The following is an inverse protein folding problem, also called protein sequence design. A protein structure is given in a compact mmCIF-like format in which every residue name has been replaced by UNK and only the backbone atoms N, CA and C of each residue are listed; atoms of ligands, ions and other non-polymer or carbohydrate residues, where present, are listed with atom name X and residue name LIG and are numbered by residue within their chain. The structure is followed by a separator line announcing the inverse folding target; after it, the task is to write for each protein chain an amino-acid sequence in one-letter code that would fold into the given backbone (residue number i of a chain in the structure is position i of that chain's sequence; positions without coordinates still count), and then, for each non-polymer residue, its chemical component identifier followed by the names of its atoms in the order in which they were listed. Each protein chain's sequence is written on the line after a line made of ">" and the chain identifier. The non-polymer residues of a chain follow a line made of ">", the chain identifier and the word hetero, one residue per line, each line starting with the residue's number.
data_IF_634109219461
#
_entry.id   IF_634109219461
#
_cell.length_a   1.000
_cell.length_b   1.000
_cell.length_c   1.000
_cell.angle_alpha   90.00
_cell.angle_beta   90.00
_cell.angle_gamma   90.00
#
_symmetry.space_group_name_H-M   'P 1'
#
loop_
_entity.id
_entity.type
_entity.pdbx_description
1 polymer ?
#
# COMPACT_ATOMS: atom_id res chain seq x y z
N UNK A 1 24.33 13.46 -19.55
CA UNK A 1 22.77 13.76 -18.46
C UNK A 1 21.59 14.32 -19.61
N UNK A 2 20.37 13.30 -19.74
CA UNK A 2 19.40 14.04 -20.12
C UNK A 2 18.64 14.91 -19.25
N UNK A 3 18.41 15.94 -18.86
CA UNK A 3 17.55 16.61 -18.52
C UNK A 3 15.91 16.31 -18.62
N UNK A 4 15.39 16.43 -17.40
CA UNK A 4 14.11 16.13 -17.40
C UNK A 4 13.19 16.90 -16.32
N UNK A 5 12.09 17.24 -16.69
CA UNK A 5 11.23 18.10 -15.81
C UNK A 5 10.12 17.35 -14.91
N UNK A 6 9.66 17.58 -13.23
CA UNK A 6 8.76 17.41 -12.75
C UNK A 6 7.81 18.74 -12.45
N UNK A 7 7.07 18.45 -13.33
CA UNK A 7 5.96 19.40 -13.52
C UNK A 7 4.19 19.28 -12.87
N UNK A 8 4.13 20.00 -11.69
CA UNK A 8 2.91 20.23 -10.54
C UNK A 8 1.73 20.70 -11.35
N UNK A 9 0.74 20.19 -10.82
CA UNK A 9 -0.50 20.77 -11.31
C UNK A 9 -0.92 22.44 -10.94
N UNK A 10 -0.43 22.81 -10.11
CA UNK A 10 0.21 24.07 -9.84
C UNK A 10 0.81 25.23 -10.65
N UNK A 11 1.48 24.42 -11.11
CA UNK A 11 2.62 25.09 -11.80
C UNK A 11 3.98 25.04 -11.61
N UNK A 12 4.38 24.66 -10.38
CA UNK A 12 5.51 24.43 -10.16
C UNK A 12 6.82 23.48 -11.17
N UNK A 13 7.23 23.61 -11.34
CA UNK A 13 8.62 23.12 -12.13
C UNK A 13 9.57 22.60 -11.38
N UNK A 14 10.42 21.36 -11.46
CA UNK A 14 11.73 21.21 -10.94
C UNK A 14 12.84 20.17 -11.82
N UNK A 15 13.54 20.44 -12.17
CA UNK A 15 14.75 20.22 -13.49
C UNK A 15 15.58 18.94 -12.07
N UNK A 16 15.63 17.93 -13.37
CA UNK A 16 16.45 17.16 -12.46
C UNK A 16 17.16 16.59 -13.98
N UNK A 17 17.86 15.02 -13.36
CA UNK A 17 18.58 14.37 -14.53
C UNK A 17 17.68 12.80 -14.64
N UNK A 18 17.65 12.72 -16.38
CA UNK A 18 16.91 11.20 -16.66
C UNK A 18 17.41 9.70 -15.68
N UNK A 19 17.08 8.94 -15.25
CA UNK A 19 17.22 8.03 -15.16
C UNK A 19 16.11 6.84 -15.41
N UNK A 20 16.16 5.66 -15.41
CA UNK A 20 14.93 4.67 -15.66
C UNK A 20 14.59 4.66 -17.11
N UNK A 21 13.29 4.41 -17.68
CA UNK A 21 12.88 4.43 -18.79
C UNK A 21 12.98 5.83 -19.42
N UNK A 22 13.26 6.02 -20.66
CA UNK A 22 12.62 7.55 -21.59
C UNK A 22 11.52 7.07 -21.68
N UNK A 23 9.82 8.02 -20.84
CA UNK A 23 8.99 7.48 -21.27
C UNK A 23 8.48 8.89 -19.87
N UNK A 24 7.50 9.86 -21.00
CA UNK A 24 6.98 11.05 -20.20
C UNK A 24 5.33 9.97 -19.30
N UNK A 25 4.99 10.57 -18.11
CA UNK A 25 3.85 10.30 -17.27
C UNK A 25 3.46 11.05 -16.26
N UNK A 26 1.99 10.47 -16.36
CA UNK A 26 1.41 11.92 -15.62
C UNK A 26 0.78 11.14 -14.40
N UNK A 27 0.98 11.06 -12.91
CA UNK A 27 0.06 10.46 -12.04
C UNK A 27 0.23 11.60 -10.57
N UNK A 28 -0.69 10.89 -9.55
CA UNK A 28 -0.81 11.43 -7.95
C UNK A 28 0.85 11.38 -7.64
N UNK A 29 1.33 12.78 -7.25
CA UNK A 29 2.81 13.02 -6.74
C UNK A 29 2.58 12.61 -5.09
N UNK A 30 3.48 12.12 -4.65
CA UNK A 30 3.88 11.49 -3.16
C UNK A 30 4.88 11.38 -2.37
N UNK A 31 4.92 11.65 -1.49
CA UNK A 31 6.44 11.12 -0.71
C UNK A 31 6.44 10.03 0.23
N UNK A 32 7.33 9.34 0.33
CA UNK A 32 7.60 8.23 1.31
C UNK A 32 9.00 8.26 1.88
N UNK A 33 8.57 8.50 3.07
CA UNK A 33 9.92 8.68 4.68
C UNK A 33 10.45 7.31 4.75
N UNK A 34 10.27 5.89 3.97
CA UNK A 34 10.93 4.87 4.26
C UNK A 34 12.87 4.90 3.66
N UNK A 35 13.92 4.78 4.92
CA UNK A 35 15.38 5.15 4.55
C UNK A 35 15.93 3.93 3.54
N UNK A 36 15.43 3.37 4.14
CA UNK A 36 15.12 1.41 3.09
C UNK A 36 13.90 0.92 2.71
N UNK A 37 13.73 0.13 1.63
CA UNK A 37 12.80 -0.76 1.47
C UNK A 37 12.47 0.47 -0.08
N UNK A 38 12.93 0.37 -0.94
CA UNK A 38 12.47 0.86 -2.08
C UNK A 38 12.16 0.13 -3.16
N UNK A 39 12.63 -1.45 -3.57
CA UNK A 39 12.20 -2.46 -3.57
C UNK A 39 10.56 -2.57 -3.19
N UNK A 40 10.39 -2.61 -2.14
CA UNK A 40 8.81 -2.59 -1.66
C UNK A 40 8.38 -1.84 -2.19
N UNK A 41 8.60 -0.78 -1.93
CA UNK A 41 7.78 0.65 -2.26
C UNK A 41 7.62 0.32 -3.89
N UNK A 42 8.13 0.14 -4.90
CA UNK A 42 8.14 0.13 -6.15
C UNK A 42 7.43 -0.99 -6.91
N UNK A 43 7.22 -2.09 -5.52
CA UNK A 43 6.66 -3.44 -6.20
C UNK A 43 5.34 -3.35 -4.93
N UNK A 44 4.74 -2.39 -4.48
CA UNK A 44 3.39 -2.33 -3.62
C UNK A 44 2.52 -1.92 -4.33
N UNK A 45 1.30 -2.52 -4.85
CA UNK A 45 0.36 -1.96 -5.57
C UNK A 45 -0.49 -0.97 -5.10
N UNK A 46 -0.07 -0.63 -4.17
CA UNK A 46 -1.27 0.54 -3.42
C UNK A 46 -0.25 1.99 -3.88
N UNK A 47 0.69 1.87 -4.83
CA UNK A 47 1.27 2.78 -5.24
C UNK A 47 0.76 3.39 -6.97
N UNK A 48 -0.14 2.29 -7.19
CA UNK A 48 -0.80 2.48 -8.44
C UNK A 48 -1.29 3.37 -8.95
N UNK A 49 -0.80 4.55 -10.24
CA UNK A 49 -1.05 5.52 -10.51
C UNK A 49 -0.42 6.67 -10.03
N UNK A 50 0.43 6.95 -9.20
CA UNK A 50 1.24 7.36 -8.31
C UNK A 50 2.64 7.40 -8.38
N UNK A 51 3.38 8.72 -8.99
CA UNK A 51 4.62 9.48 -8.84
C UNK A 51 5.49 8.80 -6.88
N UNK A 52 6.42 8.28 -7.11
CA UNK A 52 6.94 8.38 -5.85
C UNK A 52 8.07 9.44 -5.46
N UNK A 53 8.41 9.90 -4.56
CA UNK A 53 9.69 10.89 -4.09
C UNK A 53 9.56 10.18 -3.08
N UNK A 54 10.89 9.39 -3.05
CA UNK A 54 12.18 8.89 -1.88
C UNK A 54 12.82 10.49 -1.19
N UNK A 55 12.25 10.27 0.14
CA UNK A 55 12.85 11.39 1.02
C UNK A 55 13.95 11.27 1.40
N UNK A 56 14.42 9.94 1.67
CA UNK A 56 15.81 9.26 1.54
C UNK A 56 16.96 9.75 0.61
N UNK A 57 17.75 9.96 0.68
CA UNK A 57 18.59 11.37 -0.37
C UNK A 57 19.21 9.81 -1.02
N UNK A 58 19.77 8.26 -0.73
CA UNK A 58 20.47 7.85 -1.65
C UNK A 58 19.69 7.00 -1.55
N UNK A 59 19.62 6.55 -3.02
CA UNK A 59 18.68 5.35 -3.68
C UNK A 59 19.06 4.65 -4.64
N UNK A 60 18.53 2.81 -4.44
CA UNK A 60 20.13 2.32 -5.14
C UNK A 60 20.58 1.83 -4.75
N UNK A 61 21.36 2.13 -3.60
CA UNK A 61 22.52 1.70 -2.76
C UNK A 61 22.68 -0.16 -2.49
N UNK A 62 21.67 -0.87 -2.92
CA UNK A 62 21.34 -2.09 -2.81
C UNK A 62 20.86 -2.58 -3.87
N UNK A 63 20.96 -2.19 -4.69
CA UNK A 63 20.40 -2.55 -6.25
C UNK A 63 19.22 -3.07 -6.13
N UNK A 64 18.62 -4.05 -6.89
CA UNK A 64 17.44 -4.99 -7.03
C UNK A 64 17.85 -6.14 -6.14
N UNK A 65 16.92 -6.73 -5.59
CA UNK A 65 16.91 -8.11 -5.28
C UNK A 65 15.02 -8.97 -5.56
N UNK A 66 15.00 -9.31 -6.22
CA UNK A 66 13.62 -10.01 -6.72
C UNK A 66 13.18 -10.68 -5.67
N UNK A 67 13.87 -11.16 -4.68
CA UNK A 67 13.41 -11.67 -3.41
C UNK A 67 12.49 -10.87 -2.55
N UNK A 68 13.14 -9.47 -2.67
CA UNK A 68 12.11 -8.41 -1.97
C UNK A 68 10.91 -8.34 -2.42
N UNK A 69 10.52 -8.75 -3.40
CA UNK A 69 9.70 -8.37 -4.25
C UNK A 69 8.00 -8.78 -3.64
N UNK A 70 7.17 -7.49 -3.57
CA UNK A 70 5.70 -8.01 -2.88
C UNK A 70 4.74 -7.98 -4.23
N UNK A 71 5.45 -7.70 -5.34
CA UNK A 71 4.63 -7.78 -6.59
C UNK A 71 5.39 -7.50 -7.95
N UNK A 72 4.01 -7.18 -8.74
CA UNK A 72 4.69 -6.53 -10.02
C UNK A 72 5.31 -5.05 -9.17
N UNK A 73 5.83 -4.10 -10.66
CA UNK A 73 6.18 -2.49 -10.46
C UNK A 73 5.15 -2.17 -10.70
N UNK A 74 4.57 -1.48 -9.79
CA UNK A 74 3.29 -0.56 -9.34
C UNK A 74 3.25 1.19 -9.82
N UNK A 75 4.26 2.09 -9.28
CA UNK A 75 4.64 2.79 -9.76
C UNK A 75 4.28 3.50 -11.10
N UNK A 76 4.11 4.83 -10.91
CA UNK A 76 4.28 5.62 -12.56
C UNK A 76 5.70 5.96 -12.57
N UNK A 77 6.37 6.36 -11.82
CA UNK A 77 7.65 7.58 -11.71
C UNK A 77 8.17 6.93 -10.05
N UNK A 78 9.48 7.37 -10.34
CA UNK A 78 10.24 7.13 -9.34
C UNK A 78 11.41 8.35 -8.95
N UNK A 79 11.21 9.19 -7.88
CA UNK A 79 11.71 10.94 -7.70
C UNK A 79 12.86 10.61 -6.92
N UNK A 80 14.35 10.65 -7.08
CA UNK A 80 15.21 10.50 -5.82
C UNK A 80 16.00 11.59 -5.86
N UNK A 81 16.77 11.65 -4.94
CA UNK A 81 18.09 13.15 -4.59
C UNK A 81 19.38 12.36 -5.23
N UNK A 82 19.69 11.61 -4.63
CA UNK A 82 21.26 10.45 -5.62
C UNK A 82 20.64 9.29 -5.75
N UNK A 83 20.86 8.90 -6.71
CA UNK A 83 20.68 7.58 -7.81
C UNK A 83 22.38 6.76 -7.32
N UNK A 84 22.34 5.95 -6.94
CA UNK A 84 23.45 5.10 -6.86
C UNK A 84 23.30 3.73 -8.17
N UNK A 85 24.67 4.33 -8.91
CA UNK A 85 25.00 3.95 -10.29
C UNK A 85 25.36 2.30 -10.02
N UNK A 86 26.54 2.28 -8.73
CA UNK A 86 26.96 1.07 -8.69
C UNK A 86 26.82 0.38 -7.13
N UNK A 87 25.49 -0.61 -6.82
CA UNK A 87 24.92 -0.96 -5.65
C UNK A 87 26.15 -2.15 -4.95
N UNK A 88 25.75 -1.93 -4.24
CA UNK A 88 26.65 -2.72 -3.02
C UNK A 88 25.61 -3.66 -2.04
N UNK A 89 25.28 -5.03 -2.59
CA UNK A 89 24.67 -5.91 -1.62
C UNK A 89 24.81 -6.73 -2.28
N UNK A 90 25.59 -8.53 -0.82
CA UNK A 90 25.44 -9.79 -1.66
C UNK A 90 23.99 -10.33 -2.07
N UNK A 91 23.06 -9.60 -1.87
CA UNK A 91 21.80 -9.96 -2.42
C UNK A 91 21.59 -9.40 -4.32
N UNK A 92 22.29 -8.56 -4.42
CA UNK A 92 21.75 -7.58 -5.97
C UNK A 92 22.02 -8.78 -7.01
N UNK A 93 21.09 -8.66 -7.52
CA UNK A 93 21.16 -9.26 -8.64
C UNK A 93 21.48 -8.08 -10.22
N UNK A 94 20.96 -7.19 -10.13
CA UNK A 94 21.13 -5.79 -11.05
C UNK A 94 20.36 -4.27 -10.35
N UNK A 95 20.99 -3.47 -11.50
CA UNK A 95 21.08 -2.11 -10.87
C UNK A 95 19.19 -1.41 -10.94
N UNK A 96 18.89 -0.92 -10.04
CA UNK A 96 17.84 0.39 -10.26
C UNK A 96 17.05 0.53 -11.76
N UNK A 97 18.22 1.28 -11.99
CA UNK A 97 18.11 2.11 -13.71
C UNK A 97 17.55 0.76 -14.45
N UNK A 98 18.41 -0.38 -14.74
CA UNK A 98 18.23 -1.65 -15.67
C UNK A 98 16.37 -1.97 -15.26
N UNK A 99 16.05 -2.31 -14.04
CA UNK A 99 15.07 -2.45 -13.18
C UNK A 99 13.83 -1.41 -13.88
N UNK A 100 13.99 -0.02 -13.88
CA UNK A 100 13.42 0.94 -14.25
C UNK A 100 13.00 0.75 -15.50
N UNK A 101 13.93 0.60 -15.98
CA UNK A 101 13.69 1.00 -17.85
C UNK A 101 13.00 -0.54 -18.16
N UNK A 102 13.33 -1.92 -17.43
CA UNK A 102 12.89 -3.18 -17.60
C UNK A 102 10.83 -2.69 -18.06
N UNK A 103 10.54 -2.31 -17.00
CA UNK A 103 9.25 -1.71 -16.40
C UNK A 103 8.97 -0.73 -17.05
N UNK A 104 9.54 0.29 -18.15
CA UNK A 104 8.82 1.11 -18.59
C UNK A 104 8.74 2.30 -17.69
N UNK A 105 9.59 2.50 -16.42
CA UNK A 105 9.31 3.48 -15.19
C UNK A 105 10.61 4.88 -15.50
N UNK A 106 9.85 5.74 -15.77
CA UNK A 106 10.65 6.83 -15.84
C UNK A 106 11.01 7.46 -14.71
N UNK A 107 12.38 7.71 -14.25
CA UNK A 107 12.95 8.25 -13.05
C UNK A 107 13.72 9.46 -12.97
N UNK A 108 13.82 10.80 -12.09
CA UNK A 108 14.50 11.52 -12.08
C UNK A 108 15.51 11.55 -10.89
N UNK A 109 16.50 12.06 -11.07
CA UNK A 109 17.55 12.31 -9.79
C UNK A 109 18.37 13.36 -9.61
N UNK A 110 18.83 14.12 -8.91
CA UNK A 110 19.38 15.11 -9.01
C UNK A 110 18.80 16.20 -8.55
N UNK A 111 17.45 15.98 -8.23
CA UNK A 111 16.08 17.18 -7.89
C UNK A 111 16.29 17.06 -6.27
N UNK A 112 15.69 17.99 -5.74
CA UNK A 112 15.23 18.78 -4.40
C UNK A 112 14.35 18.33 -4.24
N UNK A 113 14.67 17.12 -3.40
CA UNK A 113 13.39 15.84 -3.06
C UNK A 113 12.64 17.26 -1.86
N UNK A 114 13.75 17.14 -0.78
CA UNK A 114 12.64 18.09 0.61
C UNK A 114 12.45 19.69 -0.16
N UNK A 115 12.22 19.97 -1.03
CA UNK A 115 11.53 21.29 -1.56
C UNK A 115 10.23 20.52 -2.19
N UNK A 116 9.94 19.21 -2.86
CA UNK A 116 9.47 18.31 -3.76
C UNK A 116 8.12 18.21 -1.88
N UNK A 117 8.80 17.34 -1.44
CA UNK A 117 7.99 17.26 0.10
C UNK A 117 7.23 18.27 0.84
N UNK A 118 8.16 19.36 0.89
CA UNK A 118 7.55 20.64 1.17
C UNK A 118 6.36 20.94 1.03
N UNK A 119 6.46 21.10 -0.49
CA UNK A 119 5.17 22.01 -1.15
C UNK A 119 4.04 20.83 -1.23
N UNK A 120 4.17 19.41 -1.38
CA UNK A 120 3.56 18.51 -0.91
C UNK A 120 2.72 18.34 0.21
N UNK A 121 3.77 18.72 1.63
CA UNK A 121 2.70 18.81 2.55
C UNK A 121 1.74 19.92 3.20
N UNK A 122 2.87 21.11 2.53
CA UNK A 122 2.27 22.70 2.88
C UNK A 122 0.79 22.34 1.86
N UNK A 123 0.53 21.82 0.62
CA UNK A 123 -0.48 21.65 -0.36
C UNK A 123 -1.73 20.83 -0.34
N UNK A 124 -0.77 19.59 0.09
CA UNK A 124 -1.43 18.24 -0.07
C UNK A 124 -0.88 17.85 -1.46
N UNK A 125 -1.32 16.53 -1.73
CA UNK A 125 -0.67 15.45 -2.50
C UNK A 125 -2.24 16.14 -3.70
N UNK A 126 -1.67 16.18 -5.30
CA UNK A 126 -1.51 16.89 -6.29
C UNK A 126 -0.82 16.07 -7.25
N UNK A 127 -1.69 16.56 -8.54
CA UNK A 127 -0.99 15.78 -9.79
C UNK A 127 0.13 16.47 -10.13
N UNK A 128 1.29 15.65 -11.03
CA UNK A 128 2.04 15.97 -11.20
C UNK A 128 2.65 15.32 -12.42
N UNK A 129 3.29 15.75 -13.40
CA UNK A 129 3.94 14.89 -14.65
C UNK A 129 5.46 15.06 -15.01
N UNK A 130 6.27 13.49 -15.44
CA UNK A 130 7.63 13.82 -15.74
C UNK A 130 7.61 14.11 -17.18
N UNK A 131 8.27 15.51 -17.34
CA UNK A 131 8.46 15.49 -18.92
C UNK A 131 9.90 15.68 -19.31
N UNK A 132 10.13 16.02 -20.76
CA UNK A 132 11.72 16.50 -21.35
C UNK A 132 11.62 17.86 -22.14
N UNK A 133 10.08 18.59 -22.14
CA UNK A 133 10.15 19.76 -22.65
C UNK A 133 9.21 20.73 -21.73
N UNK A 134 9.23 21.97 -22.12
CA UNK A 134 8.58 23.05 -21.18
C UNK A 134 8.20 24.29 -22.14
N UNK A 135 7.14 24.91 -21.93
CA UNK A 135 6.44 24.79 -21.14
C UNK A 135 5.08 23.34 -21.20
N UNK A 136 4.43 23.01 -20.09
CA UNK A 136 3.64 21.87 -20.67
C UNK A 136 1.84 22.48 -20.10
N UNK A 137 1.12 21.41 -21.05
CA UNK A 137 -0.19 21.99 -20.93
C UNK A 137 -0.92 21.67 -19.33
N UNK A 138 -0.85 22.51 -18.29
CA UNK A 138 -1.45 22.30 -16.66
C UNK A 138 -2.77 21.26 -17.04
N UNK A 139 -3.55 21.66 -17.74
CA UNK A 139 -5.18 21.47 -17.44
C UNK A 139 -4.71 19.69 -17.73
N UNK A 140 -4.00 19.22 -19.00
CA UNK A 140 -4.06 17.63 -18.87
C UNK A 140 -3.03 16.98 -17.48
N UNK A 141 -2.23 17.62 -16.91
CA UNK A 141 -2.13 17.38 -15.84
C UNK A 141 -3.27 17.49 -14.46
N UNK A 142 -3.87 18.32 -14.16
CA UNK A 142 -4.93 18.63 -13.54
C UNK A 142 -6.18 17.73 -14.05
N UNK A 143 -6.52 17.36 -15.34
CA UNK A 143 -7.48 16.01 -15.60
C UNK A 143 -7.25 14.31 -15.20
N UNK A 144 -6.01 14.13 -14.42
CA UNK A 144 -5.36 12.83 -14.38
C UNK A 144 -6.39 12.46 -13.44
N UNK A 145 -6.91 11.18 -13.24
CA UNK A 145 -7.31 10.18 -11.98
C UNK A 145 -6.95 9.06 -12.08
N UNK A 146 -6.96 8.73 -11.10
CA UNK A 146 -7.01 7.07 -11.21
C UNK A 146 -7.97 6.54 -10.77
N UNK A 147 -8.25 5.58 -12.10
CA UNK A 147 -9.48 5.25 -12.30
C UNK A 147 -9.33 3.49 -12.19
N UNK A 148 -10.35 2.88 -11.91
CA UNK A 148 -10.37 1.21 -11.57
C UNK A 148 -9.04 0.42 -10.93
N UNK A 149 -8.11 1.29 -10.10
CA UNK A 149 -7.12 1.05 -9.45
C UNK A 149 -7.17 -0.67 -8.77
N UNK A 150 -8.02 -0.93 -8.09
CA UNK A 150 -8.18 -2.21 -7.56
C UNK A 150 -8.19 -3.32 -8.73
N UNK A 151 -9.15 -3.06 -9.81
CA UNK A 151 -9.15 -3.85 -11.05
C UNK A 151 -7.99 -4.18 -11.97
N UNK A 152 -7.01 -2.80 -11.97
CA UNK A 152 -5.87 -3.03 -12.32
C UNK A 152 -4.74 -4.14 -11.93
N UNK A 153 -4.99 -4.46 -10.31
CA UNK A 153 -3.55 -4.68 -10.11
C UNK A 153 -4.55 -6.26 -8.98
N UNK A 154 -5.60 -6.61 -9.05
CA UNK A 154 -5.86 -7.91 -8.79
C UNK A 154 -5.39 -9.06 -9.53
N UNK A 155 -5.30 -10.02 -8.80
CA UNK A 155 -5.04 -11.30 -9.74
C UNK A 155 -6.15 -11.79 -9.93
N UNK A 156 -5.90 -12.12 -11.63
CA UNK A 156 -6.32 -12.69 -12.79
C UNK A 156 -6.90 -14.01 -12.47
N UNK A 157 -6.59 -14.74 -11.55
CA UNK A 157 -6.89 -16.00 -11.27
C UNK A 157 -6.91 -16.39 -10.27
N UNK A 158 -7.69 -17.22 -9.86
CA UNK A 158 -7.88 -18.35 -8.29
C UNK A 158 -6.44 -18.13 -7.95
N UNK A 159 -5.75 -18.70 -6.66
CA UNK A 159 -3.93 -19.53 -6.55
C UNK A 159 -4.26 -19.78 -5.26
N UNK A 160 -3.60 -20.82 -4.89
CA UNK A 160 -3.54 -21.92 -3.86
C UNK A 160 -1.80 -22.17 -3.92
N UNK A 161 -1.56 -21.81 -2.46
CA UNK A 161 -0.66 -21.94 -1.57
C UNK A 161 -0.68 -22.67 -0.09
N UNK A 162 -0.14 -23.90 -0.53
CA UNK A 162 0.32 -24.97 0.63
C UNK A 162 0.89 -24.55 1.12
N UNK A 163 0.66 -24.70 2.66
CA UNK A 163 1.88 -24.40 4.10
C UNK A 163 2.15 -26.28 4.05
N UNK A 164 3.41 -26.64 4.79
CA UNK A 164 4.01 -27.72 5.44
C UNK A 164 3.39 -28.63 6.31
N UNK A 165 2.50 -28.00 7.14
CA UNK A 165 2.06 -28.68 8.15
C UNK A 165 0.90 -27.40 7.91
N UNK A 166 -0.22 -27.46 7.32
CA UNK A 166 -1.27 -27.19 7.37
C UNK A 166 -2.08 -27.34 8.55
N UNK A 167 -2.99 -26.02 9.03
CA UNK A 167 -3.53 -26.42 10.21
C UNK A 167 -4.85 -25.51 9.72
N UNK A 168 -4.80 -24.60 9.31
CA UNK A 168 -5.94 -23.62 8.67
C UNK A 168 -6.19 -23.38 7.31
N UNK A 169 -7.28 -23.01 6.33
CA UNK A 169 -7.62 -22.78 5.34
C UNK A 169 -7.82 -21.10 5.59
N UNK A 170 -7.43 -20.55 4.69
CA UNK A 170 -7.56 -18.87 4.74
C UNK A 170 -7.92 -18.36 3.44
N UNK A 171 -8.78 -17.97 3.35
CA UNK A 171 -9.05 -17.11 1.64
C UNK A 171 -8.41 -15.87 1.92
N UNK A 172 -7.87 -15.39 0.66
CA UNK A 172 -7.46 -13.82 1.12
C UNK A 172 -7.89 -13.19 -0.26
N UNK A 173 -8.39 -11.68 -0.43
CA UNK A 173 -9.24 -11.53 -1.19
C UNK A 173 -8.53 -10.16 -1.44
N UNK A 174 -7.72 -10.46 -2.83
CA UNK A 174 -7.11 -9.60 -3.29
C UNK A 174 -6.98 -8.05 -4.37
N UNK A 175 -7.13 -7.14 -3.52
CA UNK A 175 -7.24 -5.75 -4.01
C UNK A 175 -5.94 -4.92 -4.57
N UNK A 176 -5.43 -5.79 -4.73
CA UNK A 176 -3.24 -5.49 -4.61
C UNK A 176 -3.17 -5.94 -3.33
N UNK A 177 -2.81 -7.09 -3.01
CA UNK A 177 -1.95 -8.16 -2.27
C UNK A 177 -0.14 -7.97 -2.22
N UNK A 178 0.04 -7.77 -1.30
CA UNK A 178 1.60 -7.87 -1.08
C UNK A 178 2.18 -9.45 -0.90
N UNK A 179 3.06 -9.75 -1.12
CA UNK A 179 3.63 -11.02 -1.42
C UNK A 179 3.59 -11.75 0.21
N UNK A 180 3.91 -11.00 1.10
CA UNK A 180 4.19 -10.87 2.32
C UNK A 180 3.06 -11.29 3.16
N UNK A 181 2.13 -11.18 2.66
CA UNK A 181 0.59 -11.32 3.52
C UNK A 181 0.87 -12.99 3.29
N UNK A 182 0.73 -13.54 2.55
CA UNK A 182 0.48 -15.06 2.03
C UNK A 182 2.27 -15.71 3.01
N UNK A 183 3.30 -15.26 2.98
CA UNK A 183 4.32 -15.71 3.36
C UNK A 183 3.41 -15.80 4.95
N UNK A 184 3.75 -14.28 5.82
CA UNK A 184 3.13 -14.56 7.03
C UNK A 184 1.98 -15.46 7.26
N UNK A 185 0.72 -15.30 6.54
CA UNK A 185 0.07 -16.79 6.53
C UNK A 185 0.65 -18.34 6.40
N UNK A 186 1.31 -18.60 5.79
CA UNK A 186 2.04 -19.29 5.54
C UNK A 186 2.94 -20.35 7.09
N UNK A 187 3.84 -19.02 7.28
CA UNK A 187 4.42 -19.00 8.55
C UNK A 187 3.54 -19.74 9.55
N UNK A 188 2.40 -19.00 9.77
CA UNK A 188 1.51 -19.72 10.99
C UNK A 188 0.68 -20.96 10.44
N UNK A 189 1.44 -21.58 9.43
CA UNK A 189 0.19 -23.43 9.12
C UNK A 189 -0.67 -22.92 8.24
N UNK A 190 -1.11 -21.63 7.74
CA UNK A 190 -2.03 -21.57 6.88
C UNK A 190 -1.90 -22.14 5.17
N UNK A 191 -2.72 -23.18 4.70
CA UNK A 191 -3.51 -22.56 3.50
C UNK A 191 -3.71 -21.64 3.02
N UNK A 192 -3.17 -21.04 1.72
CA UNK A 192 -3.70 -19.36 1.73
C UNK A 192 -4.55 -20.09 0.41
N UNK A 193 -5.36 -19.79 -0.41
CA UNK A 193 -6.38 -19.48 -1.48
C UNK A 193 -6.26 -17.73 -1.45
N UNK A 194 -5.88 -17.27 -2.44
CA UNK A 194 -5.82 -15.93 -3.05
C UNK A 194 -7.04 -15.81 -4.50
N UNK A 195 -7.89 -15.17 -3.71
CA UNK A 195 -8.75 -14.47 -4.76
C UNK A 195 -8.72 -13.51 -5.37
N UNK A 196 -9.73 -13.43 -6.80
CA UNK A 196 -9.71 -11.68 -6.99
C UNK A 196 -10.57 -11.33 -6.54
N UNK A 197 -10.24 -10.06 -6.53
CA UNK A 197 -11.38 -8.81 -6.20
C UNK A 197 -12.69 -9.46 -6.71
N UNK A 198 -13.12 -9.23 -8.01
CA UNK A 198 -14.74 -9.48 -8.11
C UNK A 198 -15.15 -10.78 -7.61
N UNK A 199 -14.56 -11.77 -6.98
CA UNK A 199 -14.83 -13.34 -6.47
C UNK A 199 -16.04 -13.21 -5.35
N UNK A 200 -16.98 -13.63 -5.39
CA UNK A 200 -18.60 -13.18 -4.48
C UNK A 200 -18.07 -13.58 -3.26
N UNK A 201 -19.08 -12.95 -2.53
CA UNK A 201 -18.94 -13.69 -1.16
C UNK A 201 -19.56 -14.93 -0.74
N UNK A 202 -20.64 -15.64 -1.87
CA UNK A 202 -20.86 -16.40 -1.67
C UNK A 202 -19.70 -17.90 -2.18
N UNK A 203 -19.14 -17.04 -3.15
CA UNK A 203 -18.29 -18.53 -3.79
C UNK A 203 -16.54 -18.55 -2.49
N UNK A 204 -16.33 -17.35 -2.01
CA UNK A 204 -15.75 -17.23 -1.03
C UNK A 204 -16.02 -18.34 0.38
N UNK A 205 -17.27 -17.87 0.95
CA UNK A 205 -17.96 -19.10 1.78
C UNK A 205 -18.28 -20.39 1.29
N UNK A 206 -18.70 -20.55 0.24
CA UNK A 206 -18.27 -21.76 -0.66
C UNK A 206 -17.35 -22.81 0.16
N UNK A 207 -16.31 -22.21 -0.18
CA UNK A 207 -15.26 -22.56 -0.19
C UNK A 207 -14.72 -23.25 1.67
N UNK A 208 -15.23 -22.87 2.46
CA UNK A 208 -15.57 -22.84 3.82
C UNK A 208 -14.29 -22.49 4.55
N UNK A 209 -14.07 -21.40 4.27
CA UNK A 209 -12.25 -21.23 4.98
C UNK A 209 -12.76 -20.95 6.48
N UNK A 210 -11.55 -21.23 7.31
CA UNK A 210 -11.33 -21.31 8.84
C UNK A 210 -11.77 -19.55 8.70
N UNK A 211 -10.84 -18.83 7.98
CA UNK A 211 -10.85 -17.70 8.15
C UNK A 211 -10.39 -16.68 6.88
N UNK A 212 -10.94 -15.49 6.77
CA UNK A 212 -10.74 -14.24 5.70
C UNK A 212 -9.97 -13.27 5.99
N UNK A 213 -8.97 -13.25 4.89
CA UNK A 213 -8.15 -11.84 4.96
C UNK A 213 -8.95 -10.81 3.74
N UNK A 214 -8.48 -9.50 4.03
CA UNK A 214 -9.54 -9.09 3.11
C UNK A 214 -7.61 -7.46 3.00
N UNK A 215 -7.29 -8.49 2.07
CA UNK A 215 -5.84 -7.13 1.57
C UNK A 215 -5.63 -5.70 1.65
N UNK A 216 -4.73 -5.84 1.28
CA UNK A 216 -4.18 -3.65 1.09
C UNK A 216 -4.77 -3.79 -0.59
N UNK A 217 -4.26 -2.13 -0.94
CA UNK A 217 -4.80 -2.03 -2.80
C UNK A 217 -4.78 -0.12 -2.77
N UNK A 218 -4.79 0.27 -3.77
CA UNK A 218 -4.99 1.35 -4.58
C UNK A 218 -6.59 1.72 -4.68
N UNK A 219 -5.74 3.27 -4.59
CA UNK A 219 -7.42 3.77 -5.14
C UNK A 219 -8.01 4.35 -3.58
N UNK A 220 -9.45 5.09 -4.33
CA UNK A 220 -10.54 5.45 -3.06
C UNK A 220 -11.34 4.58 -2.58
N UNK A 221 -11.51 4.03 -1.12
CA UNK A 221 -12.29 3.46 -0.80
C UNK A 221 -13.78 3.52 -1.03
N UNK A 222 -13.92 4.49 -1.36
CA UNK A 222 -15.95 5.33 -1.87
C UNK A 222 -16.20 4.70 -3.10
N UNK A 223 -15.11 5.00 -3.94
CA UNK A 223 -15.72 4.07 -5.24
C UNK A 223 -15.53 2.69 -5.46
N UNK A 224 -15.31 1.45 -4.41
CA UNK A 224 -15.25 0.45 -3.88
C UNK A 224 -16.71 0.08 -3.54
N UNK A 225 -17.61 0.64 -4.62
CA UNK A 225 -18.97 0.09 -4.18
C UNK A 225 -19.36 -1.72 -4.10
N UNK A 226 -19.09 -2.65 -5.13
CA UNK A 226 -19.69 -3.68 -5.79
C UNK A 226 -18.52 -4.74 -4.56
N UNK A 227 -17.14 -4.08 -4.15
CA UNK A 227 -16.25 -4.79 -2.72
C UNK A 227 -16.94 -4.63 -1.49
N UNK A 228 -17.41 -3.56 -1.40
CA UNK A 228 -18.13 -3.21 0.03
C UNK A 228 -19.59 -4.20 0.06
N UNK A 229 -20.20 -4.01 -0.84
CA UNK A 229 -21.60 -5.28 -0.90
C UNK A 229 -20.92 -6.47 -0.37
N UNK A 230 -20.09 -7.18 -1.41
CA UNK A 230 -19.65 -8.38 -0.79
C UNK A 230 -18.84 -8.26 0.67
N UNK A 231 -17.94 -7.39 0.60
CA UNK A 231 -17.26 -7.82 2.05
C UNK A 231 -18.08 -7.26 3.37
N UNK A 232 -19.44 -7.13 2.98
CA UNK A 232 -20.77 -7.15 4.15
C UNK A 232 -21.46 -7.88 4.13
N UNK A 233 -21.52 -8.93 3.07
CA UNK A 233 -22.04 -10.21 2.91
C UNK A 233 -21.09 -11.37 4.01
N UNK A 234 -19.64 -11.25 4.05
CA UNK A 234 -18.79 -12.25 4.84
C UNK A 234 -18.60 -11.43 6.87
N UNK A 235 -18.76 -10.76 6.50
CA UNK A 235 -18.58 -10.22 7.85
C UNK A 235 -19.72 -10.63 8.98
N UNK A 236 -19.09 -11.23 10.17
CA UNK A 236 -19.84 -12.53 11.12
C UNK A 236 -20.04 -13.53 10.62
N UNK A 237 -19.80 -14.04 9.61
CA UNK A 237 -19.90 -15.55 8.85
C UNK A 237 -18.48 -16.44 9.38
N UNK A 238 -17.57 -16.01 9.45
CA UNK A 238 -16.29 -16.30 9.89
C UNK A 238 -15.21 -15.56 10.41
N UNK A 239 -14.16 -15.89 11.30
CA UNK A 239 -12.89 -14.66 11.53
C UNK A 239 -12.89 -14.07 10.35
N UNK A 240 -12.61 -12.56 10.18
CA UNK A 240 -12.24 -11.85 9.12
C UNK A 240 -10.98 -10.62 9.72
N UNK A 241 -10.22 -10.53 8.67
CA UNK A 241 -8.91 -9.47 8.98
C UNK A 241 -8.72 -8.66 8.02
N UNK A 242 -8.77 -6.86 8.25
CA UNK A 242 -8.95 -6.48 6.82
C UNK A 242 -7.42 -5.41 7.09
N UNK A 243 -6.84 -5.46 6.08
CA UNK A 243 -5.22 -4.17 6.17
C UNK A 243 -5.83 -3.41 4.89
N UNK A 244 -4.96 -2.03 5.42
CA UNK A 244 -4.84 -1.24 4.42
C UNK A 244 -6.66 -0.69 3.92
N UNK A 245 -6.57 -1.09 2.35
CA UNK A 245 -7.94 -0.95 2.06
C UNK A 245 -9.33 -1.79 2.22
N UNK A 246 -8.42 -3.32 2.49
CA UNK A 246 -9.60 -4.21 3.52
C UNK A 246 -10.08 -3.34 4.27
N UNK A 247 -9.34 -2.73 5.24
CA UNK A 247 -9.45 -1.92 6.91
C UNK A 247 -10.60 -1.11 6.19
N UNK A 248 -10.43 -0.23 5.44
CA UNK A 248 -11.55 0.54 5.13
C UNK A 248 -12.81 -0.10 3.81
N UNK A 249 -12.81 -0.92 3.92
CA UNK A 249 -13.54 -1.47 3.10
C UNK A 249 -14.76 -1.79 4.02
N UNK A 250 -14.37 -2.61 5.11
CA UNK A 250 -14.66 -3.23 6.67
C UNK A 250 -15.61 -2.00 7.04
N UNK A 251 -15.14 -1.21 7.27
CA UNK A 251 -16.02 0.34 8.13
C UNK A 251 -16.52 0.41 7.09
N UNK A 252 -16.49 0.86 5.78
CA UNK A 252 -17.22 1.01 4.70
C UNK A 252 -18.74 0.35 5.01
N UNK A 253 -18.56 -1.40 4.29
CA UNK A 253 -19.66 -1.92 4.57
C UNK A 253 -20.47 -2.12 6.06
N UNK A 254 -19.71 -1.27 7.41
CA UNK A 254 -20.32 -1.61 8.38
C UNK A 254 -21.12 -0.38 8.64
N UNK A 255 -20.74 1.03 7.31
CA UNK A 255 -21.95 1.87 7.34
C UNK A 255 -21.04 3.20 7.98
N UNK A 256 -19.52 2.97 8.47
CA UNK A 256 -18.87 4.06 8.72
C UNK A 256 -18.77 5.16 7.18
N UNK A 257 -17.90 6.52 7.28
CA UNK A 257 -17.45 7.10 6.20
C UNK A 257 -15.92 7.12 6.12
N UNK A 258 -15.09 7.53 5.08
CA UNK A 258 -13.88 7.86 4.95
C UNK A 258 -13.45 8.89 4.45
N UNK A 259 -12.57 9.76 4.04
CA UNK A 259 -12.18 11.06 3.81
C UNK A 259 -11.23 10.52 2.90
N UNK A 260 -10.45 11.69 2.23
CA UNK A 260 -9.14 11.80 1.81
C UNK A 260 -7.98 12.33 2.85
N UNK A 261 -6.84 11.85 2.73
CA UNK A 261 -6.18 12.65 3.73
C UNK A 261 -5.23 13.85 3.30
N UNK A 262 -4.84 14.88 3.61
CA UNK A 262 -3.61 15.78 3.07
C UNK A 262 -3.04 15.44 2.29
N UNK A 263 -2.09 14.24 2.86
CA UNK A 263 -0.70 14.17 2.05
C UNK A 263 -0.84 12.78 2.39
N UNK A 264 -1.59 11.59 3.31
CA UNK A 264 -1.89 10.20 3.20
C UNK A 264 -0.42 10.47 4.16
N UNK A 265 -0.53 8.95 4.59
CA UNK A 265 0.74 8.21 5.22
C UNK A 265 1.58 7.21 4.77
N UNK A 266 2.58 7.47 4.21
CA UNK A 266 3.62 6.65 3.82
C UNK A 266 4.64 6.77 4.21
N UNK A 267 5.47 5.64 4.73
CA UNK A 267 6.59 5.37 5.41
C UNK A 267 6.53 4.36 6.34
N UNK A 268 7.36 3.79 6.85
CA UNK A 268 7.81 2.80 8.27
C UNK A 268 8.01 3.35 9.66
N UNK A 269 7.98 4.31 9.81
CA UNK A 269 7.78 5.14 11.38
C UNK A 269 6.79 5.92 11.33
N UNK A 270 5.47 5.82 10.99
CA UNK A 270 4.43 6.12 11.73
C UNK A 270 3.78 5.67 12.93
N UNK A 271 3.65 6.42 13.85
CA UNK A 271 3.87 5.57 15.34
C UNK A 271 1.89 5.71 15.76
N UNK A 272 1.57 4.58 15.70
CA UNK A 272 -0.25 4.05 16.48
C UNK A 272 0.16 3.46 17.37
N UNK A 273 -0.81 4.21 18.27
CA UNK A 273 -1.24 4.08 19.48
C UNK A 273 -2.53 3.16 20.01
N UNK A 274 -2.28 1.78 20.38
CA UNK A 274 -3.69 0.91 20.54
C UNK A 274 -4.42 1.58 22.02
N UNK A 275 -5.28 1.77 21.26
CA UNK A 275 -6.50 2.22 21.89
C UNK A 275 -6.77 1.69 23.46
N UNK A 276 -6.93 1.94 24.98
CA UNK A 276 -7.26 1.38 25.98
C UNK A 276 -5.86 0.69 26.32
N UNK A 277 -4.47 1.12 26.10
CA UNK A 277 -3.15 0.47 26.39
C UNK A 277 -2.01 1.67 26.46
N UNK A 278 -1.29 1.28 27.65
CA UNK A 278 0.07 2.33 27.55
C UNK A 278 0.84 1.87 26.22
N UNK A 279 0.63 1.18 25.26
CA UNK A 279 1.53 0.87 24.06
C UNK A 279 1.40 1.21 22.48
N UNK A 280 2.45 1.74 22.48
CA UNK A 280 2.27 2.20 21.18
C UNK A 280 3.78 1.73 19.86
N UNK A 281 3.52 1.60 18.30
CA UNK A 281 3.74 0.64 18.03
C UNK A 281 4.14 1.46 16.55
N UNK A 282 5.88 1.14 16.31
CA UNK A 282 6.07 1.97 15.11
C UNK A 282 5.53 0.90 13.55
N UNK A 283 5.16 1.77 12.68
CA UNK A 283 4.24 0.66 11.79
C UNK A 283 4.77 1.05 10.28
N UNK A 284 4.55 0.19 9.43
CA UNK A 284 4.72 0.50 7.97
C UNK A 284 3.21 1.16 7.60
N UNK A 285 3.05 2.15 6.50
CA UNK A 285 1.85 2.97 6.07
C UNK A 285 2.47 3.02 4.92
N UNK A 286 1.24 2.95 3.70
CA UNK A 286 0.83 3.78 2.40
C UNK A 286 -0.76 3.74 2.35
N UNK A 287 -0.99 4.81 3.02
CA UNK A 287 -2.40 5.16 2.53
C UNK A 287 -2.62 6.75 2.13
N UNK A 288 -3.85 6.78 1.23
CA UNK A 288 -4.01 8.32 1.37
C UNK A 288 -5.88 8.47 1.21
N UNK A 289 -6.11 7.47 2.29
CA UNK A 289 -7.53 7.95 3.14
C UNK A 289 -7.69 6.93 4.52
N UNK A 290 -8.37 7.74 5.38
CA UNK A 290 -8.13 7.22 6.21
C UNK A 290 -10.36 7.12 7.09
N UNK A 291 -10.65 6.09 7.57
CA UNK A 291 -11.98 5.52 8.16
C UNK A 291 -11.77 7.10 8.93
N UNK A 292 -12.77 7.90 9.69
CA UNK A 292 -13.37 8.94 9.93
C UNK A 292 -13.98 7.93 11.75
N UNK A 293 -13.10 8.18 12.27
CA UNK A 293 -13.22 7.85 13.68
C UNK A 293 -14.74 8.13 14.08
N UNK A 294 -15.41 9.19 14.06
CA UNK A 294 -16.70 9.69 14.45
C UNK A 294 -17.73 9.16 13.62
N UNK A 295 -17.85 8.15 12.69
CA UNK A 295 -18.78 7.92 11.83
C UNK A 295 -18.68 6.47 12.18
N UNK A 296 -17.91 6.28 13.24
CA UNK A 296 -17.87 4.56 13.88
C UNK A 296 -19.03 4.00 14.30
N UNK A 297 -19.92 3.91 14.16
CA UNK A 297 -21.08 2.80 15.06
C UNK A 297 -20.68 1.80 15.43
N UNK A 298 -20.38 0.76 14.10
CA UNK A 298 -20.35 -0.49 14.19
C UNK A 298 -19.22 -1.11 14.75
N UNK A 299 -18.73 -1.88 15.57
CA UNK A 299 -17.24 -1.68 15.87
C UNK A 299 -17.01 -0.40 17.03
N UNK A 300 -15.35 -0.88 17.43
CA UNK A 300 -14.63 -0.06 18.40
C UNK A 300 -13.60 0.35 17.87
N UNK A 301 -13.28 1.47 17.64
CA UNK A 301 -11.46 1.90 16.97
C UNK A 301 -10.51 1.02 18.20
N UNK A 302 -9.82 0.60 17.48
CA UNK A 302 -8.53 -0.08 18.39
C UNK A 302 -7.42 0.64 18.34
N UNK A 303 -7.20 1.01 17.07
CA UNK A 303 -5.61 1.61 17.14
C UNK A 303 -5.95 3.50 16.70
N UNK A 304 -5.53 4.20 16.94
CA UNK A 304 -4.71 5.33 16.26
C UNK A 304 -3.75 6.03 15.80
N UNK A 305 -3.67 7.00 15.24
CA UNK A 305 -2.22 7.42 14.69
C UNK A 305 -1.70 8.32 16.14
N UNK A 306 -0.82 7.93 16.45
CA UNK A 306 -0.32 9.41 17.90
C UNK A 306 0.37 10.57 17.02
N UNK A 307 0.23 10.69 15.62
CA UNK A 307 0.85 12.17 15.24
C UNK A 307 -0.27 13.44 14.90
N UNK A 308 -1.59 12.71 14.16
CA UNK A 308 -2.76 13.02 13.82
C UNK A 308 -3.85 12.59 14.67
N UNK A 309 -4.24 11.43 15.46
CA UNK A 309 -5.46 10.97 15.86
C UNK A 309 -5.90 10.55 14.85
N UNK A 310 -5.62 10.07 13.56
CA UNK A 310 -6.74 9.04 12.54
C UNK A 310 -6.58 7.95 12.94
N UNK A 311 -7.71 7.38 12.70
CA UNK A 311 -8.45 5.93 12.62
C UNK A 311 -7.07 4.79 11.92
N UNK A 312 -6.52 3.99 12.69
CA UNK A 312 -5.69 3.36 12.32
C UNK A 312 -6.20 1.42 12.84
N UNK A 313 -7.11 1.39 12.74
CA UNK A 313 -7.81 0.27 13.37
C UNK A 313 -9.20 0.12 13.92
N UNK A 314 -10.09 -1.32 13.80
CA UNK A 314 -11.27 -0.87 14.11
C UNK A 314 -11.52 -2.96 14.62
N UNK A 315 -12.02 -2.89 15.93
CA UNK A 315 -12.58 -4.30 16.51
C UNK A 315 -14.20 -4.49 16.16
N UNK A 316 -14.47 -5.52 15.59
CA UNK A 316 -15.73 -5.80 15.36
C UNK A 316 -15.92 -7.35 16.51
N UNK A 317 -15.74 -7.20 17.76
CA UNK A 317 -15.71 -8.55 18.67
C UNK A 317 -16.67 -9.67 17.92
N UNK A 318 -18.13 -8.87 18.42
CA UNK A 318 -19.67 -9.63 18.32
C UNK A 318 -19.67 -10.47 16.61
N UNK A 319 -18.57 -9.82 15.78
CA UNK A 319 -18.82 -10.40 14.85
C UNK A 319 -16.69 -11.35 14.11
N UNK A 320 -16.31 -11.84 15.19
CA UNK A 320 -14.91 -12.05 15.11
C UNK A 320 -14.09 -11.68 13.46
N UNK A 321 -14.49 -9.79 13.88
CA UNK A 321 -13.58 -9.63 12.93
C UNK A 321 -12.68 -8.32 13.81
N UNK A 322 -11.48 -7.75 13.07
CA UNK A 322 -10.98 -6.70 13.31
C UNK A 322 -9.95 -6.38 11.96
N UNK A 323 -9.83 -4.53 11.88
CA UNK A 323 -8.69 -4.19 10.90
C UNK A 323 -7.70 -3.70 11.22
N UNK A 324 -7.04 -3.40 10.47
CA UNK A 324 -5.77 -1.82 10.64
C UNK A 324 -6.11 -1.12 9.50
N UNK A 325 -5.03 0.17 9.44
CA UNK A 325 -4.80 0.78 8.48
C UNK A 325 -3.60 0.62 7.64
N UNK A 326 -2.52 0.14 8.70
CA UNK A 326 -0.93 0.17 8.62
C UNK A 326 -0.78 -1.57 7.86
N UNK A 327 0.15 -1.80 7.74
CA UNK A 327 1.11 -2.43 7.12
C UNK A 327 1.46 -3.47 8.30
N UNK A 328 1.01 -4.93 9.10
CA UNK A 328 1.22 -5.12 9.95
C UNK A 328 2.54 -6.16 9.78
N UNK A 329 2.97 -6.43 8.41
CA UNK A 329 4.22 -7.48 8.16
C UNK A 329 5.30 -6.66 7.52
N UNK A 330 6.24 -6.95 8.33
CA UNK A 330 7.32 -6.50 8.18
C UNK A 330 8.08 -5.89 7.07
N UNK A 331 8.01 -5.02 6.94
CA UNK A 331 8.64 -4.02 5.82
C UNK A 331 10.20 -3.23 6.57
N UNK A 332 11.22 -4.20 6.15
CA UNK A 332 12.56 -3.24 7.03
C UNK A 332 13.24 -3.34 8.41
N UNK A 333 12.26 -4.45 9.24
CA UNK A 333 13.39 -5.00 10.20
C UNK A 333 12.41 -4.39 11.54
N UNK A 334 11.54 -3.86 11.40
CA UNK A 334 9.84 -3.32 12.81
C UNK A 334 9.44 -4.60 12.70
N UNK A 335 9.43 -5.46 13.41
CA UNK A 335 8.56 -7.00 13.49
C UNK A 335 7.93 -6.03 14.83
N UNK A 336 7.07 -5.51 14.87
CA UNK A 336 6.11 -4.51 16.26
C UNK A 336 4.95 -5.25 16.21
N UNK A 337 4.66 -5.50 14.92
CA UNK A 337 2.63 -5.60 14.39
C UNK A 337 2.67 -6.73 13.70
N UNK A 338 3.47 -7.63 13.61
CA UNK A 338 2.94 -9.37 13.11
C UNK A 338 2.33 -10.34 14.18
N UNK A 339 1.97 -10.12 15.15
CA UNK A 339 1.36 -10.20 16.12
C UNK A 339 0.11 -10.13 15.92
N UNK A 340 -0.44 -9.43 15.27
CA UNK A 340 -2.05 -9.24 14.65
C UNK A 340 -2.38 -10.43 13.60
N UNK A 341 -1.41 -10.87 12.53
CA UNK A 341 -1.95 -12.35 11.99
C UNK A 341 -2.06 -13.45 13.70
N UNK A 342 -1.42 -13.49 14.47
CA UNK A 342 -1.37 -14.30 15.39
C UNK A 342 -3.07 -14.14 16.20
N UNK A 343 -3.28 -12.90 16.29
CA UNK A 343 -4.76 -12.98 17.01
C UNK A 343 -5.63 -13.20 15.73
N UNK A 344 -5.22 -13.16 14.49
CA UNK A 344 -6.36 -13.63 13.46
C UNK A 344 -6.54 -15.12 13.15
N UNK A 345 -4.95 -16.04 13.83
CA UNK A 345 -5.12 -17.50 14.42
C UNK A 345 -6.26 -17.64 15.46
N UNK A 346 -5.93 -16.93 16.27
CA UNK A 346 -6.88 -17.88 17.54
C UNK A 346 -8.23 -17.11 17.70
N UNK A 347 -8.79 -16.28 16.60
CA UNK A 347 -9.89 -15.70 16.13
C UNK A 347 -10.93 -17.13 15.58
N UNK A 348 -9.81 -17.84 14.84
CA UNK A 348 -10.27 -19.26 13.82
C UNK A 348 -10.66 -20.45 14.95
N UNK A 349 -10.16 -20.22 15.79
CA UNK A 349 -9.56 -21.38 17.13
C UNK A 349 -8.22 -21.77 17.48
N UNK A 350 -7.46 -20.97 17.21
CA UNK A 350 -6.55 -21.69 17.38
C UNK A 350 -6.59 -21.48 19.25
N UNK A 351 -5.40 -21.88 19.58
CA UNK A 351 -5.49 -22.23 20.92
C UNK A 351 -4.20 -21.79 21.85
#
# INVERSE_FOLDING_TARGET
>A
MKKVYLVTEDGHSFEGYAFGAQAEVTGELVFNTGMVGYIETLTDAAYYGQIVVETFPLVGNYGIIPSDFEGKCAVKGLIVREWCDAPSNFRCEYDLDKYLKDNGIPGIYGIDTRAITKHIRENGVMNAKICYELPYDLDEIKSYKITDAVAAVTAEEKKAFDAETAKYNVTVVDYGIKKSFIDELIKRNCNVTVVPSNTSAEEILAGKPDGILLSGGPGNPADCAEYIAEVKKLMGKTAVFGIGLGHQLMALAMGATTYKLKYGHRGGNQPSHKVNSNRTYITSQNCGYAVDSDSVKVGCVSFVNANDNTCEGIEYADMKAFSVQFYPESIAGLHSTSFLYDNFIDMMGGN
#
